data_IF_200360332091
#
_entry.id   IF_200360332091
#
_cell.length_a   1.000
_cell.length_b   1.000
_cell.length_c   1.000
_cell.angle_alpha   90.00
_cell.angle_beta   90.00
_cell.angle_gamma   90.00
#
_symmetry.space_group_name_H-M   'P 1'
#
loop_
_entity.id
_entity.type
_entity.pdbx_description
1 polymer ?
#
# COMPACT_ATOMS: atom_id res chain seq x y z
N UNK A 1 -59.55 19.24 -7.23
CA UNK A 1 -58.70 17.74 -7.35
C UNK A 1 -57.20 18.09 -8.00
N UNK A 2 -56.71 19.25 -6.88
CA UNK A 2 -55.16 19.65 -6.67
C UNK A 2 -54.45 19.56 -5.13
N UNK A 3 -54.90 19.21 -3.49
CA UNK A 3 -54.50 19.22 -2.99
C UNK A 3 -54.11 18.26 -2.49
N UNK A 4 -54.49 17.15 -3.13
CA UNK A 4 -53.90 15.79 -2.76
C UNK A 4 -52.66 15.05 -3.48
N UNK A 5 -52.27 16.05 -4.31
CA UNK A 5 -51.04 15.58 -5.18
C UNK A 5 -50.00 16.82 -4.54
N UNK A 6 -50.69 17.86 -3.66
CA UNK A 6 -49.44 18.78 -2.71
C UNK A 6 -48.85 18.10 -1.44
N UNK A 7 -49.56 16.90 -1.08
CA UNK A 7 -49.19 15.93 0.07
C UNK A 7 -48.37 14.58 -0.35
N UNK A 8 -48.60 14.61 -1.64
CA UNK A 8 -47.93 13.73 -2.02
C UNK A 8 -46.09 13.50 -2.34
N UNK A 9 -46.03 14.84 -2.87
CA UNK A 9 -45.05 15.75 -3.38
C UNK A 9 -43.96 16.32 -1.96
N UNK A 10 -44.59 16.20 -0.72
CA UNK A 10 -44.29 16.75 0.67
C UNK A 10 -43.86 15.41 1.55
N UNK A 11 -44.63 13.92 1.30
CA UNK A 11 -44.16 12.41 1.77
C UNK A 11 -42.83 12.26 0.97
N UNK A 12 -42.90 12.13 -0.81
CA UNK A 12 -41.48 12.10 -1.50
C UNK A 12 -40.27 12.75 -1.11
N UNK A 13 -40.20 14.00 -0.47
CA UNK A 13 -39.05 14.78 0.27
C UNK A 13 -38.80 14.07 1.23
N UNK A 14 -39.42 13.29 1.82
CA UNK A 14 -38.81 12.59 3.45
C UNK A 14 -38.21 11.32 2.98
N UNK A 15 -38.08 10.87 1.89
CA UNK A 15 -37.82 10.00 1.64
C UNK A 15 -36.35 10.23 1.24
N UNK A 16 -35.20 10.71 1.08
CA UNK A 16 -34.12 11.20 1.34
C UNK A 16 -33.64 10.85 2.52
N UNK A 17 -33.40 9.40 2.41
CA UNK A 17 -32.71 8.99 3.70
C UNK A 17 -31.33 9.73 3.96
N UNK A 18 -31.05 10.10 5.00
CA UNK A 18 -30.46 9.86 5.69
C UNK A 18 -29.09 8.42 5.62
N UNK A 19 -28.22 9.09 5.02
CA UNK A 19 -27.14 8.33 4.93
C UNK A 19 -26.75 8.54 6.05
N UNK A 20 -26.59 7.84 7.25
CA UNK A 20 -25.90 8.24 8.36
C UNK A 20 -25.09 7.45 7.79
N UNK A 21 -23.66 8.24 7.49
CA UNK A 21 -22.37 7.37 7.60
C UNK A 21 -22.03 6.99 8.68
N UNK A 22 -21.66 5.61 8.86
CA UNK A 22 -21.75 4.62 9.78
C UNK A 22 -20.11 5.24 10.09
N UNK A 23 -20.11 5.94 11.63
CA UNK A 23 -18.54 5.90 11.91
C UNK A 23 -18.41 5.05 12.24
N UNK A 24 -16.55 5.17 11.34
CA UNK A 24 -15.92 4.35 10.78
C UNK A 24 -15.33 3.83 12.54
N UNK A 25 -15.84 2.55 12.75
CA UNK A 25 -15.08 1.97 14.08
C UNK A 25 -13.82 1.45 14.77
N UNK A 26 -13.43 2.28 14.93
CA UNK A 26 -11.99 3.01 15.16
C UNK A 26 -11.44 2.78 16.88
N UNK A 27 -10.94 1.57 16.97
CA UNK A 27 -10.24 1.36 18.33
C UNK A 27 -10.02 2.95 18.89
N UNK A 28 -10.46 2.56 20.67
CA UNK A 28 -10.05 3.95 20.93
C UNK A 28 -8.67 3.90 21.48
N UNK A 29 -8.30 5.43 21.42
CA UNK A 29 -6.80 5.53 21.96
C UNK A 29 -6.32 5.05 23.18
N UNK A 30 -5.21 4.13 23.13
CA UNK A 30 -4.84 3.51 24.53
C UNK A 30 -4.77 4.64 25.13
N UNK A 31 -4.12 3.73 26.42
CA UNK A 31 -4.16 4.34 27.58
C UNK A 31 -2.49 4.07 27.84
N UNK A 32 -1.91 2.67 27.34
CA UNK A 32 -0.40 2.53 27.82
C UNK A 32 -0.15 3.28 26.81
N UNK A 33 1.52 2.40 26.65
CA UNK A 33 2.24 3.25 25.72
C UNK A 33 1.74 3.01 24.05
N UNK A 34 1.53 4.20 23.53
CA UNK A 34 0.62 4.32 22.00
C UNK A 34 1.53 4.30 21.23
N UNK A 35 2.53 2.92 20.72
CA UNK A 35 3.49 3.25 19.28
C UNK A 35 3.08 2.10 18.62
N UNK A 36 2.87 1.23 19.37
CA UNK A 36 2.39 -0.26 18.72
C UNK A 36 1.12 -0.97 19.54
N UNK A 37 0.45 -0.62 18.31
CA UNK A 37 -1.31 -1.72 18.62
C UNK A 37 -1.35 -3.12 17.27
N UNK A 38 -1.42 -3.87 18.56
CA UNK A 38 -1.53 -5.38 17.11
C UNK A 38 -2.48 -5.60 17.71
N UNK A 39 -3.88 -5.00 16.79
CA UNK A 39 -5.36 -5.82 16.82
C UNK A 39 -5.44 -7.52 16.31
N UNK A 40 -4.40 -7.26 15.15
CA UNK A 40 -4.45 -8.37 14.46
C UNK A 40 -3.67 -9.84 14.78
N UNK A 41 -3.23 -9.63 16.35
CA UNK A 41 -2.14 -10.53 16.65
C UNK A 41 -0.90 -11.25 15.59
N UNK A 42 -0.47 -9.80 14.55
CA UNK A 42 0.70 -10.52 13.92
C UNK A 42 2.25 -10.01 13.89
N UNK A 43 1.94 -9.46 15.27
CA UNK A 43 3.79 -8.66 15.70
C UNK A 43 4.09 -9.45 17.44
N UNK A 44 5.36 -9.86 16.80
CA UNK A 44 6.22 -10.53 17.90
C UNK A 44 5.97 -9.76 19.17
N UNK A 45 6.55 -10.30 20.66
CA UNK A 45 6.69 -9.48 21.60
C UNK A 45 7.73 -8.84 21.38
N UNK A 46 8.85 -9.06 20.97
CA UNK A 46 10.26 -8.67 21.04
C UNK A 46 10.27 -7.57 19.68
N UNK A 47 9.71 -7.55 18.87
CA UNK A 47 9.26 -6.43 17.49
C UNK A 47 8.53 -5.66 18.61
N UNK A 48 6.58 -5.69 19.22
CA UNK A 48 6.40 -5.24 19.95
C UNK A 48 7.61 -3.87 21.23
N UNK A 49 8.25 -4.81 21.55
CA UNK A 49 9.59 -4.35 22.47
C UNK A 49 10.33 -3.04 22.20
N UNK A 50 10.57 -3.38 21.15
CA UNK A 50 11.59 -2.52 19.85
C UNK A 50 11.11 -1.33 19.47
N UNK A 51 10.01 -1.85 19.26
CA UNK A 51 9.20 -0.50 18.42
C UNK A 51 8.79 0.49 19.64
N UNK A 52 8.12 0.15 20.71
CA UNK A 52 7.97 0.92 22.10
C UNK A 52 9.19 1.48 22.49
N UNK A 53 10.84 0.85 22.54
CA UNK A 53 11.81 1.47 22.72
C UNK A 53 12.03 2.63 21.89
N UNK A 54 12.07 2.08 20.56
CA UNK A 54 12.56 3.05 19.23
C UNK A 54 11.52 4.59 19.53
N UNK A 55 10.09 4.37 19.75
CA UNK A 55 9.33 4.99 19.34
C UNK A 55 9.82 6.28 20.83
N UNK A 56 9.97 5.78 21.76
CA UNK A 56 9.59 6.64 23.27
C UNK A 56 10.63 7.42 22.55
N UNK A 57 11.82 6.82 22.13
CA UNK A 57 13.40 7.55 22.10
C UNK A 57 13.27 8.48 21.52
N UNK A 58 12.69 7.96 19.89
CA UNK A 58 12.31 9.41 18.76
C UNK A 58 11.67 10.23 19.85
N UNK A 59 10.37 10.13 19.85
CA UNK A 59 9.86 11.43 20.44
C UNK A 59 10.24 11.88 21.74
N UNK A 60 11.04 11.28 22.54
CA UNK A 60 11.31 12.20 23.83
C UNK A 60 12.41 13.30 22.85
N UNK A 61 13.14 13.04 21.69
CA UNK A 61 14.42 14.19 21.19
C UNK A 61 13.71 15.14 20.31
N UNK A 62 12.39 14.52 19.52
CA UNK A 62 12.09 15.36 18.09
C UNK A 62 10.66 15.48 18.62
N UNK A 63 9.77 14.85 19.57
CA UNK A 63 8.54 15.42 19.79
C UNK A 63 7.80 14.15 18.30
N UNK A 64 9.02 14.06 17.34
CA UNK A 64 7.63 13.57 16.21
C UNK A 64 7.30 11.78 16.86
N UNK A 65 6.16 11.44 16.70
CA UNK A 65 5.55 10.44 17.52
C UNK A 65 4.81 9.35 15.90
N UNK A 66 6.24 8.00 15.89
CA UNK A 66 5.41 7.10 14.70
C UNK A 66 4.75 5.91 15.61
N UNK A 67 3.63 5.22 15.05
CA UNK A 67 2.77 4.71 15.60
C UNK A 67 2.21 3.36 14.62
N UNK A 68 2.51 2.33 15.14
CA UNK A 68 1.93 1.04 14.22
C UNK A 68 0.59 0.94 14.75
N UNK A 69 -0.34 0.20 13.93
CA UNK A 69 -1.77 -0.28 14.06
C UNK A 69 -1.86 -1.46 13.29
N UNK A 70 -2.13 -2.62 13.60
CA UNK A 70 -2.70 -3.63 12.79
C UNK A 70 -4.07 -3.57 13.47
N UNK A 71 -5.12 -4.09 12.54
CA UNK A 71 -6.26 -4.62 12.56
C UNK A 71 -6.20 -5.83 11.20
N UNK A 72 -7.42 -6.65 12.01
CA UNK A 72 -7.85 -7.68 10.94
C UNK A 72 -8.84 -7.01 9.77
N UNK A 73 -9.45 -6.53 10.04
CA UNK A 73 -10.14 -5.39 8.75
C UNK A 73 -10.67 -4.34 9.20
N UNK A 74 -10.83 -3.46 7.70
CA UNK A 74 -11.12 -2.57 7.66
C UNK A 74 -13.21 -2.39 8.01
N UNK A 75 -13.13 -3.30 7.78
CA UNK A 75 -14.85 -4.03 6.93
C UNK A 75 -15.18 -2.36 5.93
N UNK A 76 -16.54 -1.99 6.21
CA UNK A 76 -16.34 -0.84 4.95
C UNK A 76 -16.03 0.36 5.19
N UNK A 77 -15.17 0.36 5.89
CA UNK A 77 -13.94 2.06 6.00
C UNK A 77 -12.90 2.15 4.91
N UNK A 78 -12.82 2.72 4.09
CA UNK A 78 -12.07 3.12 3.18
C UNK A 78 -10.89 3.22 3.80
N UNK A 79 -9.34 2.70 3.55
CA UNK A 79 -8.17 2.51 4.33
C UNK A 79 -7.57 3.77 4.74
N UNK A 80 -7.56 4.78 3.83
CA UNK A 80 -7.66 6.36 4.10
C UNK A 80 -8.30 7.12 5.21
N UNK A 81 -9.38 7.15 4.80
CA UNK A 81 -10.35 7.53 6.09
C UNK A 81 -10.10 6.76 7.24
N UNK A 82 -10.42 5.93 7.49
CA UNK A 82 -9.51 4.98 8.64
C UNK A 82 -8.38 5.22 9.55
N UNK A 83 -7.19 5.08 8.32
CA UNK A 83 -5.93 5.69 9.22
C UNK A 83 -6.19 6.91 9.29
N UNK A 84 -6.43 8.46 8.30
CA UNK A 84 -6.71 9.57 9.04
C UNK A 84 -7.84 9.76 10.94
N UNK A 85 -8.47 8.90 10.14
CA UNK A 85 -9.37 8.76 11.62
C UNK A 85 -8.11 8.31 12.86
N UNK A 86 -7.65 7.17 12.72
CA UNK A 86 -7.13 7.40 13.86
C UNK A 86 -5.98 8.17 14.16
N UNK A 87 -4.94 8.48 13.08
CA UNK A 87 -4.05 9.92 13.36
C UNK A 87 -4.57 11.05 14.41
N UNK A 88 -6.02 11.51 13.67
CA UNK A 88 -6.35 12.39 14.22
C UNK A 88 -7.53 12.34 16.12
N UNK A 89 -7.58 11.37 15.84
CA UNK A 89 -8.39 10.70 17.28
C UNK A 89 -7.44 10.53 18.24
N UNK A 90 -6.38 10.13 18.08
CA UNK A 90 -5.45 9.57 18.71
C UNK A 90 -4.55 10.55 19.04
N UNK A 91 -4.71 11.21 18.32
CA UNK A 91 -3.45 12.73 18.32
C UNK A 91 -1.87 12.44 18.13
N UNK A 92 -1.77 11.61 17.00
CA UNK A 92 -0.62 11.40 17.00
C UNK A 92 0.23 12.58 16.68
N UNK A 93 1.67 12.73 16.90
CA UNK A 93 2.81 14.11 16.99
C UNK A 93 2.42 14.64 17.90
N UNK A 94 2.78 16.19 17.51
CA UNK A 94 2.99 17.22 18.48
C UNK A 94 1.47 18.32 17.71
N UNK A 95 1.09 18.56 18.71
CA UNK A 95 0.04 19.52 18.26
C UNK A 95 0.27 20.85 17.16
N UNK A 96 1.27 21.15 17.53
CA UNK A 96 2.00 22.36 17.16
C UNK A 96 2.51 22.06 15.71
N UNK A 97 3.57 20.95 15.90
CA UNK A 97 4.35 20.65 14.82
C UNK A 97 3.94 19.51 13.70
N UNK A 98 2.54 19.05 13.96
CA UNK A 98 1.79 17.78 13.19
C UNK A 98 2.75 16.85 12.56
N UNK A 99 3.87 16.47 13.09
CA UNK A 99 4.77 15.27 13.12
C UNK A 99 4.49 13.95 13.53
N UNK A 100 3.30 13.88 13.54
CA UNK A 100 2.87 12.17 13.94
C UNK A 100 2.97 11.39 12.04
N UNK A 101 3.00 10.16 12.53
CA UNK A 101 3.22 8.73 11.45
C UNK A 101 2.82 8.16 12.10
N UNK A 102 1.34 7.17 10.63
CA UNK A 102 0.55 6.21 11.39
C UNK A 102 1.04 4.99 10.24
N UNK A 103 1.70 3.77 10.54
CA UNK A 103 1.65 2.46 9.68
C UNK A 103 0.49 1.64 10.17
N UNK A 104 -0.55 1.87 9.02
CA UNK A 104 -1.75 1.01 9.50
C UNK A 104 -1.67 -0.57 8.57
N UNK A 105 -2.19 -1.32 8.92
CA UNK A 105 -1.85 -2.57 8.27
C UNK A 105 -3.13 -3.88 8.60
N UNK A 106 -3.99 -3.52 7.30
CA UNK A 106 -5.26 -4.57 7.59
C UNK A 106 -4.93 -5.53 6.70
N UNK A 107 -4.68 -7.06 7.52
CA UNK A 107 -4.51 -7.95 7.39
C UNK A 107 -5.06 -8.93 6.24
N UNK A 108 -6.82 -9.13 6.67
CA UNK A 108 -7.56 -9.74 6.32
C UNK A 108 -7.73 -8.81 4.58
N UNK A 109 -8.28 -7.55 4.48
CA UNK A 109 -8.25 -6.53 3.60
C UNK A 109 -6.62 -6.64 2.70
N UNK A 110 -5.69 -7.51 2.97
CA UNK A 110 -4.46 -6.89 2.19
C UNK A 110 -3.90 -5.55 1.80
N UNK A 111 -4.12 -5.06 2.64
CA UNK A 111 -4.38 -3.28 2.48
C UNK A 111 -3.13 -2.75 3.22
N UNK A 112 -2.37 -1.57 3.19
CA UNK A 112 -1.68 -0.78 4.31
C UNK A 112 -1.52 -0.05 3.69
N UNK A 113 -1.40 1.49 5.21
CA UNK A 113 -0.96 2.43 4.31
C UNK A 113 0.01 2.99 5.88
N UNK A 114 0.82 4.23 5.12
CA UNK A 114 1.80 5.33 5.45
C UNK A 114 0.63 6.45 5.97
N UNK A 115 0.16 7.04 6.51
CA UNK A 115 -0.33 8.57 7.08
C UNK A 115 0.58 9.48 7.62
N UNK A 116 0.36 10.40 7.17
CA UNK A 116 1.83 11.66 7.39
C UNK A 116 1.40 12.65 7.61
N UNK A 117 1.26 13.19 9.07
CA UNK A 117 1.26 14.71 9.38
C UNK A 117 2.01 15.33 8.72
N UNK A 118 1.07 16.88 8.57
CA UNK A 118 1.91 17.75 8.00
C UNK A 118 3.51 18.26 8.02
N UNK A 119 3.43 18.65 9.10
CA UNK A 119 5.43 18.17 9.42
C UNK A 119 6.21 17.55 8.81
N UNK A 120 5.77 16.51 8.77
CA UNK A 120 6.53 15.39 7.81
C UNK A 120 6.62 14.91 6.43
N UNK A 121 5.76 15.40 5.63
CA UNK A 121 5.49 15.64 4.50
C UNK A 121 6.40 15.35 3.44
N UNK A 122 7.36 17.08 4.07
CA UNK A 122 8.81 17.22 2.89
C UNK A 122 10.11 15.77 3.09
N UNK A 123 9.95 15.67 4.62
CA UNK A 123 10.49 14.53 4.91
C UNK A 123 9.68 12.82 4.22
N UNK A 124 8.59 12.64 4.45
CA UNK A 124 7.86 11.59 4.04
C UNK A 124 6.91 12.13 3.28
N UNK A 125 7.10 12.38 1.82
CA UNK A 125 6.22 12.15 1.10
C UNK A 125 5.60 11.32 0.29
N UNK A 126 4.42 11.09 -0.28
CA UNK A 126 3.79 9.88 -0.49
C UNK A 126 5.02 8.95 -1.32
N UNK A 127 5.61 10.18 -2.53
CA UNK A 127 6.37 8.67 -3.25
C UNK A 127 7.26 8.23 -2.26
N UNK A 128 7.91 8.45 -1.10
CA UNK A 128 9.04 8.46 -0.44
C UNK A 128 7.96 6.97 0.38
N UNK A 129 7.08 7.64 1.43
CA UNK A 129 5.94 5.94 1.87
C UNK A 129 5.40 5.09 0.76
N UNK A 130 5.40 5.66 -0.26
CA UNK A 130 5.42 4.11 -1.37
C UNK A 130 6.42 3.54 -1.26
N UNK A 131 7.45 4.26 -1.80
CA UNK A 131 9.06 3.45 -1.80
C UNK A 131 8.86 2.68 -0.29
N UNK A 132 8.93 2.78 0.80
CA UNK A 132 9.21 2.15 1.66
C UNK A 132 7.91 1.26 2.07
N UNK A 133 6.74 0.93 1.67
CA UNK A 133 6.10 0.02 1.77
C UNK A 133 6.66 -0.94 0.77
N UNK A 134 7.21 -0.59 -0.45
CA UNK A 134 7.69 -1.56 -1.54
C UNK A 134 8.47 -2.18 -1.29
N UNK A 135 9.67 -1.59 -0.82
CA UNK A 135 10.98 -2.18 -0.76
C UNK A 135 11.43 -3.04 0.96
N UNK A 136 10.32 -2.30 1.70
CA UNK A 136 10.83 -2.85 3.18
C UNK A 136 9.31 -4.07 3.71
N UNK A 137 8.55 -3.79 3.05
CA UNK A 137 7.09 -4.70 3.69
C UNK A 137 6.28 -5.59 2.80
N UNK A 138 6.06 -5.24 1.44
CA UNK A 138 4.69 -5.67 0.70
C UNK A 138 5.62 -7.09 0.48
N UNK A 139 7.10 -7.75 0.18
CA UNK A 139 7.25 -8.61 0.05
C UNK A 139 7.34 -9.75 1.44
N UNK A 140 7.38 -8.91 2.53
CA UNK A 140 7.40 -10.07 3.40
C UNK A 140 5.86 -10.06 3.37
N UNK A 141 4.60 -9.32 3.69
CA UNK A 141 3.15 -9.33 3.76
C UNK A 141 2.72 -10.31 2.94
N UNK A 142 3.50 -10.87 1.75
CA UNK A 142 2.79 -11.64 0.89
C UNK A 142 3.34 -13.15 1.00
N UNK A 143 4.36 -13.29 1.67
CA UNK A 143 4.75 -14.63 2.56
C UNK A 143 3.98 -15.07 3.83
N UNK A 144 3.33 -13.75 4.38
CA UNK A 144 2.62 -13.74 5.52
C UNK A 144 3.51 -13.26 6.58
N UNK A 145 4.64 -13.16 6.65
CA UNK A 145 5.65 -12.18 7.61
C UNK A 145 5.38 -11.34 8.04
N UNK A 146 4.31 -11.02 8.71
CA UNK A 146 3.88 -9.75 8.98
C UNK A 146 4.85 -8.90 9.97
N UNK A 147 5.25 -9.70 10.83
CA UNK A 147 5.76 -9.00 12.19
C UNK A 147 7.52 -8.54 11.16
N UNK A 148 8.20 -9.09 10.33
CA UNK A 148 9.25 -8.85 9.84
C UNK A 148 9.05 -7.43 8.77
N UNK A 149 7.79 -7.31 8.56
CA UNK A 149 7.74 -6.45 7.26
C UNK A 149 6.70 -4.93 7.80
N UNK A 150 6.67 -5.05 8.86
CA UNK A 150 6.10 -4.01 10.13
C UNK A 150 7.66 -3.40 10.39
N UNK A 151 8.34 -4.34 11.17
CA UNK A 151 9.24 -4.09 11.83
C UNK A 151 10.12 -3.03 10.41
N UNK A 152 10.80 -3.64 9.68
CA UNK A 152 11.64 -3.22 8.68
C UNK A 152 10.79 -1.70 7.99
N UNK A 153 9.47 -1.76 7.98
CA UNK A 153 9.15 -0.48 7.15
C UNK A 153 8.77 0.76 8.45
N UNK A 154 8.68 0.09 9.71
CA UNK A 154 8.62 0.92 11.08
C UNK A 154 10.39 1.66 11.05
N UNK A 155 11.52 0.80 11.00
CA UNK A 155 12.62 1.25 10.50
C UNK A 155 13.19 1.98 9.83
N UNK A 156 12.68 1.85 8.24
CA UNK A 156 12.58 2.40 7.61
C UNK A 156 12.31 3.94 7.47
N UNK A 157 11.20 4.26 8.46
CA UNK A 157 10.50 5.63 8.40
C UNK A 157 11.02 6.28 9.52
N UNK A 158 11.11 5.29 10.29
CA UNK A 158 11.99 6.02 11.75
C UNK A 158 13.49 6.36 11.53
N UNK A 159 13.71 5.94 10.71
CA UNK A 159 15.23 6.63 10.01
C UNK A 159 15.39 7.67 9.18
N UNK A 160 14.23 7.78 8.83
CA UNK A 160 13.96 9.11 7.69
C UNK A 160 13.52 10.09 8.76
N UNK A 161 12.70 10.18 9.66
CA UNK A 161 12.08 11.05 10.73
C UNK A 161 13.76 11.54 11.44
N UNK A 162 14.21 10.48 11.99
CA UNK A 162 15.75 10.56 12.76
C UNK A 162 16.52 11.87 11.71
N UNK A 163 16.92 11.52 10.84
CA UNK A 163 17.10 12.22 9.53
C UNK A 163 16.84 13.68 9.40
N UNK A 164 15.56 13.98 9.46
CA UNK A 164 14.68 15.19 9.53
C UNK A 164 15.19 16.03 10.70
N UNK A 165 15.59 15.59 11.70
CA UNK A 165 15.64 15.73 12.72
C UNK A 165 17.37 16.19 13.05
N UNK A 166 18.39 15.47 12.98
CA UNK A 166 19.59 15.14 12.76
C UNK A 166 20.05 14.32 13.65
N UNK A 167 19.22 13.35 13.87
CA UNK A 167 19.24 12.34 15.00
C UNK A 167 19.79 11.16 14.49
N UNK A 168 21.07 10.81 15.16
CA UNK A 168 22.15 9.60 14.97
C UNK A 168 21.06 8.47 15.64
N UNK A 169 19.88 8.00 15.22
CA UNK A 169 19.08 6.69 15.42
C UNK A 169 20.15 5.31 14.74
N UNK A 170 20.36 4.51 15.58
CA UNK A 170 20.68 3.18 15.01
C UNK A 170 20.09 2.49 14.72
N UNK A 171 19.21 2.64 13.05
CA UNK A 171 18.07 2.14 12.42
C UNK A 171 18.73 1.34 11.82
N UNK A 172 19.10 -0.02 11.91
CA UNK A 172 19.24 -1.17 10.72
C UNK A 172 18.37 -1.80 10.19
N UNK A 173 17.20 -0.56 9.10
CA UNK A 173 16.11 -1.73 8.28
C UNK A 173 16.89 -2.37 7.51
N UNK A 174 16.31 -3.58 7.01
CA UNK A 174 16.59 -4.57 6.14
C UNK A 174 16.22 -4.42 5.17
N UNK A 175 16.12 -4.01 3.47
CA UNK A 175 15.08 -3.96 2.87
C UNK A 175 15.13 -5.58 2.47
N UNK A 176 13.88 -5.32 2.48
CA UNK A 176 13.63 -7.09 1.71
C UNK A 176 14.29 -7.63 0.40
N UNK A 177 15.17 -8.43 0.45
CA UNK A 177 15.92 -9.02 -0.63
C UNK A 177 15.43 -8.20 -1.84
N UNK A 178 15.51 -7.49 -2.41
CA UNK A 178 15.14 -7.97 -3.98
C UNK A 178 15.66 -8.73 -4.19
N UNK A 179 14.62 -9.84 -4.86
CA UNK A 179 14.30 -10.75 -5.57
C UNK A 179 14.65 -9.88 -7.06
N UNK A 180 15.99 -9.79 -6.95
CA UNK A 180 16.52 -9.42 -8.59
C UNK A 180 15.85 -10.79 -9.26
N UNK A 181 14.88 -10.55 -9.71
CA UNK A 181 14.77 -11.57 -10.97
C UNK A 181 15.45 -12.08 -11.44
N UNK A 182 16.68 -12.63 -10.73
CA UNK A 182 17.51 -13.62 -11.49
C UNK A 182 17.26 -13.90 -12.86
N UNK A 183 17.60 -13.07 -13.81
CA UNK A 183 17.60 -12.88 -15.48
C UNK A 183 16.96 -14.87 -15.77
N UNK A 184 15.82 -14.85 -15.49
CA UNK A 184 15.71 -16.39 -15.87
C UNK A 184 16.54 -16.83 -16.54
N UNK A 185 17.72 -17.74 -16.19
CA UNK A 185 19.01 -17.63 -17.17
C UNK A 185 18.19 -18.89 -18.39
N UNK A 186 17.66 -17.99 -19.50
CA UNK A 186 16.86 -18.10 -20.22
C UNK A 186 17.60 -19.78 -20.93
N UNK A 187 16.92 -20.50 -20.99
CA UNK A 187 17.21 -22.04 -21.60
C UNK A 187 17.55 -21.74 -23.08
N UNK A 188 17.21 -21.10 -23.45
CA UNK A 188 17.96 -19.87 -24.59
C UNK A 188 19.70 -19.43 -24.72
N UNK A 189 19.65 -18.70 -23.46
CA UNK A 189 21.26 -18.17 -23.05
C UNK A 189 22.09 -19.61 -23.21
N UNK A 190 21.38 -20.59 -22.79
CA UNK A 190 22.01 -22.03 -22.37
C UNK A 190 22.48 -22.84 -23.26
N UNK A 191 21.81 -22.08 -24.66
CA UNK A 191 22.12 -23.00 -26.14
C UNK A 191 23.27 -22.61 -26.47
N UNK A 192 24.06 -23.90 -27.30
CA UNK A 192 25.19 -23.21 -27.91
C UNK A 192 24.67 -22.55 -29.25
N UNK A 193 25.80 -21.72 -29.91
CA UNK A 193 25.15 -20.55 -30.54
C UNK A 193 24.54 -21.31 -32.24
N UNK A 194 25.09 -22.50 -32.26
CA UNK A 194 24.77 -23.07 -33.70
C UNK A 194 22.98 -23.75 -33.47
N UNK A 195 22.69 -24.12 -32.08
CA UNK A 195 21.27 -24.50 -31.69
C UNK A 195 20.44 -23.01 -31.72
N UNK A 196 20.85 -22.19 -31.66
CA UNK A 196 20.50 -21.11 -31.51
C UNK A 196 19.89 -20.58 -32.82
N UNK A 197 20.74 -20.26 -33.58
CA UNK A 197 19.97 -20.19 -35.02
C UNK A 197 19.52 -21.46 -36.01
N UNK A 198 19.57 -22.73 -35.26
CA UNK A 198 18.77 -23.76 -35.69
C UNK A 198 17.40 -23.52 -35.84
N UNK A 199 16.94 -23.11 -34.05
CA UNK A 199 15.67 -22.92 -33.47
C UNK A 199 15.34 -21.42 -34.62
N UNK A 200 15.76 -20.56 -34.59
CA UNK A 200 15.23 -19.36 -35.24
C UNK A 200 15.28 -19.55 -36.65
N UNK A 201 15.77 -20.39 -37.29
CA UNK A 201 15.81 -20.80 -38.77
C UNK A 201 14.74 -21.55 -38.71
N UNK A 202 14.43 -22.54 -38.23
CA UNK A 202 13.00 -23.35 -37.56
C UNK A 202 11.84 -22.29 -37.85
N UNK A 203 11.97 -21.41 -36.40
CA UNK A 203 10.72 -20.90 -36.68
C UNK A 203 10.40 -19.51 -37.94
N UNK A 204 11.49 -19.09 -38.72
CA UNK A 204 11.41 -18.46 -40.01
C UNK A 204 10.98 -19.42 -41.29
N UNK A 205 11.31 -20.18 -40.82
CA UNK A 205 10.56 -21.43 -41.99
C UNK A 205 9.34 -21.66 -41.73
N UNK A 206 8.81 -21.41 -40.28
CA UNK A 206 7.01 -21.85 -40.30
C UNK A 206 6.46 -20.81 -40.53
N UNK A 207 7.43 -19.74 -40.42
CA UNK A 207 6.59 -18.48 -40.93
C UNK A 207 6.46 -18.07 -42.43
N UNK A 208 7.37 -18.90 -42.91
CA UNK A 208 7.57 -18.63 -44.15
C UNK A 208 6.17 -19.50 -44.87
N UNK A 209 6.20 -20.73 -44.19
CA UNK A 209 5.53 -21.59 -45.07
C UNK A 209 3.85 -21.48 -44.76
N UNK A 210 3.64 -21.01 -43.59
CA UNK A 210 2.73 -20.03 -43.04
C UNK A 210 1.90 -19.20 -44.17
N UNK A 211 3.21 -17.75 -44.54
CA UNK A 211 2.64 -17.26 -45.31
C UNK A 211 2.68 -17.98 -46.97
N UNK A 212 3.46 -18.75 -47.48
CA UNK A 212 3.36 -19.21 -48.62
C UNK A 212 1.76 -20.27 -48.95
N UNK A 213 1.33 -20.71 -47.99
CA UNK A 213 0.59 -21.81 -47.94
C UNK A 213 -1.10 -21.25 -47.52
N UNK A 214 -1.33 -20.36 -46.06
CA UNK A 214 -2.27 -20.36 -45.22
C UNK A 214 -2.38 -18.45 -45.79
N UNK A 215 -1.16 -17.81 -46.15
CA UNK A 215 -1.97 -16.62 -46.31
C UNK A 215 -1.32 -15.82 -44.87
N UNK A 216 -0.66 -16.06 -43.95
CA UNK A 216 -0.90 -15.46 -42.72
C UNK A 216 -1.81 -15.87 -42.11
N UNK A 217 -2.43 -16.54 -41.96
CA UNK A 217 -3.71 -17.15 -40.88
C UNK A 217 -3.32 -17.34 -40.02
N UNK A 218 -2.33 -17.92 -39.52
CA UNK A 218 -1.80 -18.42 -38.56
C UNK A 218 -1.13 -17.78 -37.50
N UNK A 219 -0.05 -16.99 -38.54
CA UNK A 219 0.84 -15.89 -37.49
C UNK A 219 -0.33 -14.71 -37.21
N UNK A 220 -2.01 -14.49 -38.07
CA UNK A 220 -2.79 -13.03 -37.01
C UNK A 220 -3.20 -14.30 -36.12
N UNK A 221 -3.45 -15.17 -35.88
CA UNK A 221 -4.03 -16.22 -35.09
C UNK A 221 -3.03 -16.22 -33.40
N UNK A 222 -1.83 -16.16 -33.81
CA UNK A 222 -0.82 -16.44 -32.70
C UNK A 222 -0.66 -14.59 -32.38
N UNK A 223 -0.67 -13.53 -33.16
CA UNK A 223 -0.42 -11.87 -33.05
C UNK A 223 -1.73 -11.74 -31.87
N UNK A 224 -2.98 -12.59 -32.31
CA UNK A 224 -4.28 -12.15 -31.74
C UNK A 224 -4.31 -12.88 -30.47
N UNK A 225 -3.49 -14.09 -30.05
CA UNK A 225 -3.46 -14.44 -28.64
C UNK A 225 -2.41 -13.78 -28.06
N UNK A 226 -1.14 -13.22 -28.65
CA UNK A 226 -0.20 -12.79 -27.89
C UNK A 226 -0.63 -11.12 -27.20
N UNK A 227 -1.77 -10.68 -28.09
CA UNK A 227 -2.19 -9.43 -28.24
C UNK A 227 -3.30 -9.97 -26.94
N UNK A 228 -4.07 -10.81 -26.72
CA UNK A 228 -4.87 -11.62 -25.39
C UNK A 228 -4.03 -12.04 -24.50
N UNK A 229 -3.30 -12.06 -24.01
CA UNK A 229 -2.03 -12.39 -22.87
C UNK A 229 -1.26 -11.00 -22.44
N UNK A 230 -1.36 -10.10 -23.00
CA UNK A 230 -0.85 -8.26 -22.72
C UNK A 230 -2.05 -7.36 -22.83
N UNK A 231 -2.98 -7.67 -21.52
CA UNK A 231 -3.98 -6.63 -21.52
C UNK A 231 -5.05 -6.95 -20.94
N UNK A 232 -4.22 -7.17 -19.35
CA UNK A 232 -4.86 -6.96 -17.95
C UNK A 232 -4.86 -5.95 -17.07
N UNK A 233 -5.30 -4.64 -17.57
CA UNK A 233 -4.69 -3.65 -16.87
C UNK A 233 -5.74 -2.54 -16.84
N UNK A 234 -7.24 -2.59 -16.98
CA UNK A 234 -7.92 -2.08 -16.44
C UNK A 234 -8.13 -0.62 -15.43
N UNK A 235 -7.35 0.26 -16.65
CA UNK A 235 -7.22 1.83 -15.41
C UNK A 235 -8.83 2.59 -14.90
N UNK A 236 -8.80 1.54 -14.13
CA UNK A 236 -9.88 2.23 -12.29
C UNK A 236 -9.55 4.31 -12.56
N UNK A 237 -9.93 5.04 -13.47
CA UNK A 237 -10.34 6.26 -13.72
C UNK A 237 -10.00 6.64 -11.96
N UNK A 238 -8.70 7.64 -11.66
CA UNK A 238 -8.53 8.28 -10.33
C UNK A 238 -9.87 8.85 -10.24
N UNK A 239 -10.76 8.35 -9.00
CA UNK A 239 -11.78 9.10 -8.36
C UNK A 239 -10.93 10.55 -7.75
N UNK A 240 -10.58 11.73 -8.12
CA UNK A 240 -10.20 13.00 -7.05
C UNK A 240 -11.42 12.91 -6.27
N UNK A 241 -11.49 12.17 -5.38
CA UNK A 241 -12.20 12.74 -3.86
C UNK A 241 -11.44 13.88 -3.68
N UNK A 242 -12.04 15.14 -3.45
CA UNK A 242 -11.51 16.38 -3.22
C UNK A 242 -11.95 15.80 -1.30
N UNK A 243 -11.11 16.13 -0.85
CA UNK A 243 -11.25 15.84 0.80
C UNK A 243 -10.51 16.51 1.54
N UNK A 244 -10.62 17.86 1.90
CA UNK A 244 -9.95 18.72 2.62
C UNK A 244 -9.39 18.29 3.57
N UNK A 245 -8.33 18.31 3.89
CA UNK A 245 -7.59 18.12 5.37
C UNK A 245 -6.37 17.29 5.54
N UNK A 246 -5.12 17.90 5.44
CA UNK A 246 -3.75 18.22 5.90
C UNK A 246 -3.23 16.67 6.55
N UNK A 247 -2.61 16.08 5.59
CA UNK A 247 -1.48 15.28 5.32
C UNK A 247 -1.31 14.48 4.46
N UNK A 248 -0.23 14.17 4.39
CA UNK A 248 0.31 13.19 3.16
C UNK A 248 0.72 11.66 3.37
N UNK A 249 0.48 10.89 2.58
CA UNK A 249 0.60 9.38 2.69
C UNK A 249 0.02 8.26 1.30
N UNK A 250 1.10 7.36 1.72
CA UNK A 250 0.48 6.29 0.61
C UNK A 250 -0.15 4.93 1.17
N UNK A 251 -1.11 4.46 0.52
CA UNK A 251 -2.04 2.94 0.46
C UNK A 251 -1.26 2.20 -0.55
N UNK A 252 -1.15 0.75 -0.26
CA UNK A 252 -0.46 -0.47 -0.74
C UNK A 252 -1.62 -1.54 -0.94
N UNK A 253 -1.50 -2.59 -1.68
CA UNK A 253 -2.01 -3.63 -1.22
C UNK A 253 -1.37 -5.00 -1.73
N UNK A 254 -1.33 -6.28 -1.40
CA UNK A 254 -0.24 -7.53 -1.52
C UNK A 254 -0.95 -8.45 -2.26
#
# INVERSE_FOLDING_TARGET
MKKWLAWLVLIGCFVFGAAAGAEPSIPSAPTSSIYIQDYAGVVSADSKKRINELGSQLAAKTKAQIVVVTVKTLGETPLEDYALAILRQWGIGDKTLNNGVLLLVAVEDRKSRIEVGYGLEGALPDARTGQIQDEYMLSYFRQGNYDQGIMNGYLAVAGVVAKEYNLELRTAAQPAAKTQATAEQSWWDALPWWMQLAVGAGVLLLFVVDWLFFGGSITWLLLSLLRSRGGGGGGGRGGYGGGSGGGGGSSRGW
#
